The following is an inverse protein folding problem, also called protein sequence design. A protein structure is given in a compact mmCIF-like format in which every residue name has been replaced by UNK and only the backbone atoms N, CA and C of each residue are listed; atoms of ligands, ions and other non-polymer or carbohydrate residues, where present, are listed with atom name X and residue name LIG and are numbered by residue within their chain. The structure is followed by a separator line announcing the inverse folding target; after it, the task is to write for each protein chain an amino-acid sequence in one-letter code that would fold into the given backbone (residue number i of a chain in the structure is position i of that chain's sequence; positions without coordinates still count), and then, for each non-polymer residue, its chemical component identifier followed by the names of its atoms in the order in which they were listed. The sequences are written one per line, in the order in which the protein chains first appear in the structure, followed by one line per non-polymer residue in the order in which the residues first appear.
data_IF_016574767328
#
_entry.id   IF_016574767328
#
_cell.length_a   1.000
_cell.length_b   1.000
_cell.length_c   1.000
_cell.angle_alpha   90.00
_cell.angle_beta   90.00
_cell.angle_gamma   90.00
#
_symmetry.space_group_name_H-M   'P 1'
#
loop_
_entity.id
_entity.type
_entity.pdbx_description
1 polymer ?
#
# COMPACT_ATOMS: atom_id res chain seq x y z
N UNK A 1 9.45 16.48 -24.66
CA UNK A 1 10.59 15.79 -23.95
C UNK A 1 10.29 15.13 -22.70
N UNK A 2 10.68 13.58 -23.19
CA UNK A 2 10.56 12.77 -22.10
C UNK A 2 10.94 12.80 -20.61
N UNK A 3 10.14 12.66 -19.62
CA UNK A 3 10.59 12.65 -17.98
C UNK A 3 10.59 11.06 -17.53
N UNK A 4 11.59 10.49 -17.10
CA UNK A 4 11.46 9.31 -16.71
C UNK A 4 11.31 9.15 -15.31
N UNK A 5 10.25 8.20 -15.19
CA UNK A 5 9.81 8.44 -13.73
C UNK A 5 10.81 7.57 -12.61
N UNK A 6 11.44 8.81 -11.53
CA UNK A 6 12.02 7.89 -10.63
C UNK A 6 11.44 7.25 -9.25
N UNK A 7 11.86 6.14 -9.15
CA UNK A 7 11.00 5.51 -7.78
C UNK A 7 11.14 6.49 -6.47
N UNK A 8 11.94 6.95 -6.10
CA UNK A 8 11.70 8.06 -5.22
C UNK A 8 10.71 8.72 -5.11
N UNK A 9 10.23 9.32 -6.18
CA UNK A 9 9.05 10.09 -6.80
C UNK A 9 7.79 9.91 -6.26
N UNK A 10 7.84 8.67 -6.48
CA UNK A 10 6.79 7.89 -5.97
C UNK A 10 6.62 7.27 -4.56
N UNK A 11 5.50 7.67 -3.96
CA UNK A 11 5.07 7.67 -2.52
C UNK A 11 4.38 7.02 -1.82
N UNK A 12 4.44 6.29 -0.68
CA UNK A 12 3.70 5.46 -0.24
C UNK A 12 3.08 6.06 1.39
N UNK A 13 1.90 6.32 1.58
CA UNK A 13 1.46 6.83 2.99
C UNK A 13 0.85 5.65 3.35
N UNK A 14 0.64 5.44 4.89
CA UNK A 14 -0.14 4.80 5.84
C UNK A 14 -0.77 5.33 6.63
N UNK A 15 -2.27 5.07 6.54
CA UNK A 15 -3.49 5.48 7.87
C UNK A 15 -3.06 4.80 9.11
N UNK A 16 -2.27 5.52 9.46
CA UNK A 16 -2.03 5.47 11.40
C UNK A 16 -3.33 5.46 11.96
N UNK A 17 -4.04 4.80 12.57
CA UNK A 17 -4.93 5.08 13.33
C UNK A 17 -4.73 6.10 14.52
N UNK A 18 -5.84 6.94 14.56
CA UNK A 18 -5.73 8.29 15.44
C UNK A 18 -7.41 8.08 16.57
N UNK A 19 -7.15 8.26 18.06
CA UNK A 19 -8.10 8.68 18.91
C UNK A 19 -8.88 9.99 18.88
N UNK A 20 -8.61 10.44 17.91
CA UNK A 20 -9.52 11.82 17.22
C UNK A 20 -10.64 11.03 16.29
N UNK A 21 -11.08 12.06 15.98
CA UNK A 21 -12.56 12.13 15.17
C UNK A 21 -12.25 11.93 13.88
N UNK A 22 -10.96 12.64 13.57
CA UNK A 22 -10.76 12.31 12.60
C UNK A 22 -9.98 10.80 12.14
N UNK A 23 -10.61 9.56 12.84
CA UNK A 23 -9.77 8.21 11.81
C UNK A 23 -8.76 7.80 12.09
N UNK A 24 -8.06 9.01 11.42
CA UNK A 24 -6.29 8.42 10.57
C UNK A 24 -5.68 9.23 10.37
N UNK A 25 -3.95 9.26 10.42
CA UNK A 25 -3.70 10.45 9.85
C UNK A 25 -2.81 9.43 9.01
N UNK A 26 -2.80 10.19 7.30
CA UNK A 26 -1.80 9.64 6.23
C UNK A 26 -0.54 9.91 6.62
N UNK A 27 0.43 8.99 6.95
CA UNK A 27 2.12 9.23 7.38
C UNK A 27 2.77 8.72 6.26
N UNK A 28 3.81 9.41 5.84
CA UNK A 28 5.01 8.93 4.80
C UNK A 28 5.35 7.54 5.57
N UNK A 29 5.56 6.48 4.49
CA UNK A 29 6.03 4.98 5.10
C UNK A 29 7.78 5.04 4.38
N UNK A 30 8.32 5.06 5.63
CA UNK A 30 9.62 5.73 5.50
C UNK A 30 10.52 4.42 5.57
N UNK A 31 11.23 4.38 5.68
CA UNK A 31 12.72 2.75 5.97
C UNK A 31 12.07 1.52 5.27
N UNK A 32 11.39 1.66 4.61
CA UNK A 32 11.37 0.66 3.80
C UNK A 32 12.06 0.09 3.02
N UNK A 33 12.33 -1.08 2.39
CA UNK A 33 13.45 -1.71 1.47
C UNK A 33 13.01 -2.15 0.87
N UNK A 34 11.51 -2.21 0.75
CA UNK A 34 10.75 -3.25 -0.18
C UNK A 34 9.44 -2.77 -0.02
N UNK A 35 8.98 -2.61 -0.93
CA UNK A 35 7.41 -1.40 -1.66
C UNK A 35 6.71 -2.44 -2.70
N UNK A 36 6.70 -3.53 -3.49
CA UNK A 36 6.36 -4.04 -4.25
C UNK A 36 4.52 -4.59 -4.44
N UNK A 37 4.34 -3.64 -5.59
CA UNK A 37 2.95 -3.93 -5.56
C UNK A 37 2.51 -4.86 -6.84
N UNK A 38 2.03 -6.37 -6.56
CA UNK A 38 1.54 -7.09 -7.49
C UNK A 38 0.12 -7.37 -7.58
N UNK A 39 -0.26 -6.55 -8.94
CA UNK A 39 -1.86 -6.57 -9.50
C UNK A 39 -2.43 -7.88 -9.44
N UNK A 40 -2.16 -8.82 -9.96
CA UNK A 40 -2.84 -10.54 -9.56
C UNK A 40 -3.87 -10.45 -10.26
N UNK A 41 -4.25 -9.96 -11.37
CA UNK A 41 -5.21 -10.14 -12.07
C UNK A 41 -6.00 -10.91 -12.42
N UNK A 42 -7.49 -11.19 -12.20
CA UNK A 42 -8.24 -12.89 -12.30
C UNK A 42 -8.40 -12.35 -13.92
N UNK A 43 -8.39 -13.42 -14.71
CA UNK A 43 -8.55 -13.53 -15.83
C UNK A 43 -10.07 -14.37 -16.29
N UNK A 44 -10.56 -14.00 -16.86
CA UNK A 44 -11.64 -15.41 -18.08
C UNK A 44 -11.18 -15.41 -18.90
N UNK A 45 -10.62 -16.74 -19.53
CA UNK A 45 -10.27 -17.04 -20.57
C UNK A 45 -11.20 -18.01 -21.17
N UNK A 46 -11.46 -17.93 -22.41
CA UNK A 46 -12.45 -18.90 -23.08
C UNK A 46 -12.32 -18.14 -24.73
N UNK A 47 -12.14 -19.74 -25.68
CA UNK A 47 -12.36 -19.84 -26.94
C UNK A 47 -13.57 -20.61 -27.32
N UNK A 48 -14.18 -19.76 -28.19
CA UNK A 48 -15.64 -20.10 -28.85
C UNK A 48 -15.91 -20.74 -29.89
N UNK A 49 -16.41 -21.82 -30.07
CA UNK A 49 -16.54 -22.37 -31.33
C UNK A 49 -16.13 -21.74 -32.84
N UNK A 50 -16.52 -20.37 -32.95
CA UNK A 50 -16.78 -19.89 -34.03
C UNK A 50 -15.54 -19.06 -34.25
N UNK A 51 -14.15 -19.21 -33.33
CA UNK A 51 -13.40 -18.13 -33.29
C UNK A 51 -12.04 -19.15 -33.51
N UNK A 52 -11.11 -18.83 -33.92
CA UNK A 52 -9.98 -19.13 -34.15
C UNK A 52 -9.17 -19.36 -32.97
N UNK A 53 -8.92 -17.56 -31.84
CA UNK A 53 -8.25 -17.16 -31.15
C UNK A 53 -8.82 -17.04 -30.23
N UNK A 54 -8.32 -17.61 -28.76
CA UNK A 54 -8.61 -17.47 -27.14
C UNK A 54 -8.90 -15.99 -26.72
N UNK A 55 -10.42 -16.10 -26.32
CA UNK A 55 -9.92 -14.55 -25.54
C UNK A 55 -9.65 -14.39 -24.33
N UNK A 56 -8.99 -13.28 -23.61
CA UNK A 56 -8.82 -13.21 -22.54
C UNK A 56 -8.75 -12.21 -22.03
N UNK A 57 -9.94 -11.78 -20.97
CA UNK A 57 -10.51 -10.72 -20.45
C UNK A 57 -10.12 -10.93 -19.00
N UNK A 58 -9.52 -9.75 -18.60
CA UNK A 58 -9.15 -8.99 -17.25
C UNK A 58 -10.78 -9.00 -16.11
N UNK A 59 -11.25 -9.33 -15.39
CA UNK A 59 -12.32 -9.09 -14.66
C UNK A 59 -12.50 -9.24 -13.68
N UNK A 60 -10.60 -8.77 -12.55
CA UNK A 60 -11.13 -8.48 -11.65
C UNK A 60 -9.27 -8.33 -11.01
N UNK A 61 -8.57 -7.71 -9.80
CA UNK A 61 -7.89 -7.88 -9.56
C UNK A 61 -7.98 -8.18 -8.02
N UNK A 62 -6.85 -9.12 -7.51
CA UNK A 62 -6.51 -9.36 -6.21
C UNK A 62 -4.91 -8.42 -5.75
N UNK A 63 -5.16 -7.76 -5.50
CA UNK A 63 -4.04 -6.84 -5.69
C UNK A 63 -3.05 -6.43 -4.08
N UNK A 64 -1.71 -7.38 -4.16
CA UNK A 64 -1.12 -6.90 -2.99
C UNK A 64 0.08 -5.93 -3.21
N UNK A 65 1.19 -5.64 -2.09
CA UNK A 65 2.25 -4.95 -1.54
C UNK A 65 2.96 -5.82 -1.09
N UNK A 66 3.90 -6.08 -1.45
CA UNK A 66 4.86 -6.94 -0.55
C UNK A 66 5.70 -6.01 0.10
N UNK A 67 6.18 -5.98 1.41
CA UNK A 67 6.77 -5.01 2.37
C UNK A 67 7.88 -5.50 2.53
N UNK A 68 8.83 -5.00 3.28
CA UNK A 68 10.03 -4.94 4.16
C UNK A 68 10.24 -3.63 4.66
N UNK A 69 10.92 -3.68 5.81
CA UNK A 69 11.48 -2.86 6.61
C UNK A 69 12.76 -2.33 7.68
N UNK A 70 13.26 -1.99 7.57
CA UNK A 70 14.14 -1.92 9.16
C UNK A 70 12.99 -1.36 9.97
N UNK A 71 13.47 -1.55 11.24
CA UNK A 71 12.77 -1.21 12.43
C UNK A 71 13.12 0.48 13.48
N UNK A 72 12.65 0.86 13.13
CA UNK A 72 13.12 2.25 13.58
C UNK A 72 11.80 3.01 15.09
N UNK A 73 12.51 2.76 15.83
CA UNK A 73 11.30 2.32 17.32
C UNK A 73 10.65 3.59 17.46
N UNK A 74 11.17 4.75 16.84
CA UNK A 74 10.57 5.83 17.20
C UNK A 74 9.48 6.75 15.97
N UNK A 75 9.24 5.26 15.02
CA UNK A 75 8.47 6.12 13.60
C UNK A 75 7.15 5.32 13.99
N UNK A 76 6.19 5.79 13.67
CA UNK A 76 4.71 5.59 14.02
C UNK A 76 4.14 4.61 12.94
N UNK A 77 4.49 4.47 11.56
CA UNK A 77 4.15 3.33 11.06
C UNK A 77 5.09 2.14 11.27
N UNK A 78 6.22 2.27 11.32
CA UNK A 78 6.62 1.10 11.51
C UNK A 78 5.77 0.42 12.99
N UNK A 79 5.84 0.96 13.75
CA UNK A 79 5.49 0.60 14.81
C UNK A 79 3.93 0.42 15.00
N UNK A 80 2.89 0.59 14.47
CA UNK A 80 1.94 0.34 13.94
C UNK A 80 1.64 -1.55 13.35
N UNK A 81 2.99 -1.37 12.60
CA UNK A 81 2.99 -2.55 11.89
C UNK A 81 3.53 -3.54 12.70
N UNK A 82 4.25 -3.29 13.35
CA UNK A 82 5.22 -4.23 14.16
C UNK A 82 4.87 -4.80 15.22
N UNK A 83 3.25 -3.68 15.58
CA UNK A 83 2.15 -4.28 16.93
C UNK A 83 1.32 -5.20 16.46
N UNK A 84 0.58 -5.11 14.85
CA UNK A 84 0.71 -6.06 13.85
C UNK A 84 0.99 -7.55 14.34
N UNK A 85 2.44 -7.60 14.08
CA UNK A 85 3.14 -8.83 13.91
C UNK A 85 3.40 -9.70 14.95
N UNK A 86 3.28 -8.50 16.34
CA UNK A 86 3.68 -9.03 17.60
C UNK A 86 2.82 -9.38 18.56
N UNK A 87 1.28 -8.90 18.01
CA UNK A 87 0.20 -9.43 18.96
C UNK A 87 -0.56 -10.03 17.77
N UNK A 88 0.03 -9.95 17.07
CA UNK A 88 -0.92 -11.04 16.16
C UNK A 88 -2.42 -10.81 15.47
N UNK A 89 -2.58 -9.72 15.63
CA UNK A 89 -4.00 -9.12 15.46
C UNK A 89 -4.97 -9.55 14.07
N UNK A 90 -5.99 -9.84 13.95
CA UNK A 90 -7.12 -10.45 12.98
C UNK A 90 -7.82 -9.34 12.59
N UNK A 91 -8.64 -9.30 11.61
CA UNK A 91 -9.80 -9.19 11.65
C UNK A 91 -9.58 -7.43 10.97
N UNK A 92 -10.63 -6.52 11.47
CA UNK A 92 -10.91 -4.86 11.40
C UNK A 92 -9.38 -4.70 11.89
N UNK A 93 -8.80 -5.25 12.97
CA UNK A 93 -7.47 -4.82 13.07
C UNK A 93 -6.61 -5.21 12.91
N UNK A 94 -6.47 -5.69 11.91
CA UNK A 94 -5.25 -5.83 11.16
C UNK A 94 -5.39 -4.89 9.44
N UNK A 95 -6.63 -4.27 9.52
CA UNK A 95 -6.75 -3.50 8.07
C UNK A 95 -6.40 -2.13 8.40
N UNK A 96 -5.58 -1.89 7.15
CA UNK A 96 -5.03 -0.42 7.36
C UNK A 96 -5.17 0.37 5.80
N UNK A 97 -5.30 1.88 5.85
CA UNK A 97 -5.42 2.85 4.52
C UNK A 97 -4.05 2.87 3.75
N UNK A 98 -3.61 2.61 2.85
CA UNK A 98 -2.58 2.94 2.11
C UNK A 98 -2.88 3.71 0.38
N UNK A 99 -1.89 4.70 0.54
CA UNK A 99 -2.34 5.74 -0.20
C UNK A 99 -0.80 5.93 -1.24
N UNK A 100 -1.31 5.86 -2.10
CA UNK A 100 -0.27 5.37 -3.46
C UNK A 100 -0.01 6.91 -4.08
N UNK A 101 1.19 8.00 -4.27
CA UNK A 101 1.21 8.69 -4.11
C UNK A 101 1.87 9.15 -5.95
N UNK A 102 1.76 9.92 -6.71
CA UNK A 102 2.62 10.34 -7.74
C UNK A 102 2.61 11.72 -7.86
N UNK A 103 4.23 11.95 -6.93
CA UNK A 103 4.69 13.23 -6.67
C UNK A 103 4.80 14.05 -8.04
N UNK A 104 4.79 13.79 -8.98
CA UNK A 104 4.98 14.61 -10.40
C UNK A 104 3.84 15.17 -11.11
N UNK A 105 2.31 14.27 -10.77
CA UNK A 105 0.86 15.07 -11.41
C UNK A 105 0.21 15.10 -10.06
N UNK A 106 0.60 14.87 -8.91
CA UNK A 106 -0.58 15.03 -7.65
C UNK A 106 -1.23 13.92 -7.25
N UNK A 107 -1.50 13.05 -8.10
CA UNK A 107 -2.90 12.03 -8.52
C UNK A 107 -2.44 10.94 -7.60
N UNK A 108 -3.08 10.32 -7.00
CA UNK A 108 -2.88 9.52 -6.16
C UNK A 108 -4.53 8.19 -5.95
N UNK A 109 -3.96 7.61 -5.36
CA UNK A 109 -4.91 6.01 -5.25
C UNK A 109 -4.93 5.70 -3.41
N UNK A 110 -6.40 5.49 -3.21
CA UNK A 110 -6.23 5.24 -1.75
C UNK A 110 -7.20 4.07 -1.78
N UNK A 111 -6.60 2.67 -1.04
CA UNK A 111 -7.30 1.16 -1.04
C UNK A 111 -7.20 1.08 0.34
N UNK A 112 -7.88 0.45 1.00
CA UNK A 112 -7.74 -0.63 2.30
C UNK A 112 -7.55 -1.56 1.78
N UNK A 113 -6.20 -2.15 3.22
CA UNK A 113 -5.25 -3.53 2.69
C UNK A 113 -5.65 -4.44 4.04
N UNK A 114 -5.23 -5.19 4.10
CA UNK A 114 -5.03 -6.23 5.36
C UNK A 114 -3.68 -6.36 5.43
N UNK A 115 -3.16 -6.18 6.55
CA UNK A 115 -1.63 -6.43 6.92
C UNK A 115 -1.58 -7.57 7.13
N UNK A 116 -0.69 -8.35 6.08
CA UNK A 116 -0.58 -10.30 6.23
C UNK A 116 1.00 -10.15 6.92
N UNK A 117 1.47 -10.06 8.22
CA UNK A 117 2.77 -10.42 8.62
C UNK A 117 3.34 -11.82 7.99
N UNK A 118 4.96 -11.65 7.65
CA UNK A 118 5.41 -13.00 7.23
C UNK A 118 6.27 -13.07 8.35
N UNK A 119 7.61 -12.45 7.77
CA UNK A 119 9.15 -12.56 9.38
C UNK A 119 9.14 -11.46 9.46
N UNK A 120 10.39 -12.17 10.59
CA UNK A 120 10.41 -10.51 11.65
C UNK A 120 12.01 -11.52 12.06
N UNK A 121 13.14 -10.40 12.04
CA UNK A 121 14.27 -10.83 12.34
C UNK A 121 15.73 -11.51 12.16
N UNK A 122 15.47 -11.38 10.51
CA UNK A 122 16.35 -12.23 10.13
C UNK A 122 17.36 -12.17 9.60
N UNK A 123 17.94 -10.43 10.40
CA UNK A 123 19.09 -9.92 10.15
C UNK A 123 19.30 -9.90 11.37
N UNK A 124 20.87 -10.24 11.23
CA UNK A 124 21.92 -10.26 12.44
C UNK A 124 22.34 -9.13 13.00
N UNK A 125 22.05 -8.17 12.22
CA UNK A 125 22.92 -6.68 12.45
C UNK A 125 21.41 -5.50 13.20
N UNK A 126 20.21 -5.50 11.97
CA UNK A 126 19.23 -4.34 12.46
C UNK A 126 17.68 -5.41 12.74
N UNK A 127 17.15 -4.75 13.08
CA UNK A 127 15.74 -6.08 13.53
C UNK A 127 15.15 -5.43 12.05
N UNK A 128 14.58 -6.44 11.15
CA UNK A 128 13.43 -6.30 10.23
C UNK A 128 12.39 -6.83 10.30
N UNK A 129 11.56 -6.09 9.72
CA UNK A 129 9.79 -7.12 9.26
C UNK A 129 9.72 -7.14 7.88
N UNK A 130 9.20 -8.79 7.85
CA UNK A 130 8.37 -8.12 5.86
C UNK A 130 6.77 -8.92 6.08
N UNK A 131 6.44 -8.83 4.93
CA UNK A 131 5.38 -9.30 4.67
C UNK A 131 4.34 -8.93 3.53
N UNK A 132 3.41 -8.87 3.74
CA UNK A 132 2.35 -7.90 2.35
C UNK A 132 1.19 -7.27 3.05
N UNK A 133 1.09 -6.63 2.11
CA UNK A 133 -0.50 -6.13 2.12
C UNK A 133 -1.70 -6.38 1.22
N UNK A 134 -2.82 -6.96 1.56
CA UNK A 134 -3.47 -7.52 0.42
C UNK A 134 -4.93 -6.91 0.52
N UNK A 135 -5.17 -6.32 -0.49
CA UNK A 135 -6.70 -5.64 -0.99
C UNK A 135 -7.42 -6.12 -0.38
N UNK A 136 -8.63 -5.09 0.41
CA UNK A 136 -9.56 -5.60 0.78
C UNK A 136 -10.56 -4.65 0.74
N UNK A 137 -10.73 -4.08 -0.57
CA UNK A 137 -11.48 -2.61 -0.74
C UNK A 137 -11.22 -2.55 -2.21
N UNK A 138 -11.82 -1.58 -2.44
CA UNK A 138 -11.67 -0.96 -4.33
C UNK A 138 -11.07 0.15 -3.66
N UNK A 139 -10.82 0.81 -5.27
CA UNK A 139 -9.77 1.91 -5.18
C UNK A 139 -10.40 3.43 -5.01
N UNK A 140 -9.98 4.09 -4.37
CA UNK A 140 -10.82 5.68 -4.77
C UNK A 140 -9.41 6.35 -5.21
N UNK A 141 -9.43 7.09 -6.21
CA UNK A 141 -9.01 8.09 -7.11
C UNK A 141 -9.25 9.26 -6.37
N UNK A 142 -7.55 10.15 -6.29
CA UNK A 142 -8.08 11.41 -6.02
C UNK A 142 -6.93 12.32 -6.15
N UNK A 143 -6.00 13.15 -5.45
CA UNK A 143 -5.39 14.19 -5.11
C UNK A 143 -5.41 13.97 -3.88
N UNK A 144 -3.74 14.74 -3.83
CA UNK A 144 -2.97 14.86 -2.43
C UNK A 144 -2.23 16.87 -2.10
N UNK A 145 -2.81 17.07 -1.02
CA UNK A 145 -2.42 18.43 -0.51
C UNK A 145 -0.85 17.94 0.33
N UNK A 146 0.01 18.77 0.52
CA UNK A 146 0.92 18.70 1.89
C UNK A 146 1.17 19.98 2.27
N UNK A 147 1.19 20.22 3.37
CA UNK A 147 2.38 21.43 4.25
C UNK A 147 3.64 21.09 4.53
N UNK A 148 4.36 19.67 4.82
CA UNK A 148 5.32 19.74 5.49
C UNK A 148 5.92 18.66 4.68
N UNK A 149 6.04 19.18 3.35
CA UNK A 149 7.19 18.42 2.61
C UNK A 149 6.52 16.63 2.08
N UNK A 150 5.65 16.38 2.57
CA UNK A 150 5.28 14.82 2.31
C UNK A 150 5.31 14.09 3.35
N UNK A 151 5.82 14.76 4.50
CA UNK A 151 5.57 13.94 6.06
C UNK A 151 4.20 13.18 5.91
N UNK A 152 3.41 14.52 5.86
CA UNK A 152 1.93 13.81 5.69
C UNK A 152 1.41 14.39 4.80
N UNK A 153 0.15 13.66 4.57
CA UNK A 153 -1.06 14.52 3.05
C UNK A 153 -2.30 14.52 3.76
N UNK A 154 -2.86 15.28 2.84
CA UNK A 154 -4.54 15.44 3.09
C UNK A 154 -4.79 15.02 1.51
N UNK A 155 -5.79 13.97 1.43
CA UNK A 155 -6.13 12.82 -0.25
C UNK A 155 -7.83 13.93 -0.08
N UNK A 156 -7.98 14.22 -1.13
CA UNK A 156 -9.34 14.82 -1.58
C UNK A 156 -9.46 13.65 -2.71
N UNK A 157 -10.76 13.03 -2.95
CA UNK A 157 -11.11 11.98 -3.71
C UNK A 157 -11.93 12.64 -4.79
N UNK A 158 -11.47 12.11 -6.15
CA UNK A 158 -12.45 12.74 -7.40
C UNK A 158 -13.61 12.85 -7.38
N UNK A 159 -14.44 13.63 -7.59
CA UNK A 159 -15.59 13.54 -7.55
C UNK A 159 -16.51 13.49 -9.08
#
# INVERSE_FOLDING_TARGET
MSILQERHKKLAFYGVPSTGTAGYVLTRMKFFTKLTTNKNPIEHNVKYVDEASQRNDVVGYNTSIDYGFDDYANDQVLADIAQIHNEELTGDQAKRSILLVDTYTGKAILRDYSVIPGTSGDDVNVYTYSGSFKSCGEITKGTVTTSDNYATVTFTADT
#
